data_IF_818594866533
#
_entry.id   IF_818594866533
#
_cell.length_a   1.000
_cell.length_b   1.000
_cell.length_c   1.000
_cell.angle_alpha   90.00
_cell.angle_beta   90.00
_cell.angle_gamma   90.00
#
_symmetry.space_group_name_H-M   'P 1'
#
loop_
_entity.id
_entity.type
_entity.pdbx_description
1 polymer ?
#
# COMPACT_ATOMS: atom_id res chain seq x y z
N UNK A 1 0.60 -1.53 -46.37
CA UNK A 1 0.47 -1.39 -45.22
C UNK A 1 0.57 -1.87 -43.60
N UNK A 2 1.47 -2.04 -43.00
CA UNK A 2 1.45 -3.22 -42.10
C UNK A 2 0.23 -2.66 -41.00
N UNK A 3 -1.20 -3.46 -40.47
CA UNK A 3 -2.00 -3.58 -39.16
C UNK A 3 -0.98 -4.26 -38.28
N UNK A 4 -1.07 -3.04 -37.02
CA UNK A 4 -0.81 -3.49 -36.01
C UNK A 4 -1.93 -3.41 -35.05
N UNK A 5 -1.91 -4.50 -34.03
CA UNK A 5 -2.68 -4.47 -33.20
C UNK A 5 -1.65 -4.39 -31.41
N UNK A 6 -2.44 -4.31 -30.29
CA UNK A 6 -1.87 -4.69 -28.90
C UNK A 6 -3.02 -4.88 -27.79
N UNK A 7 -2.60 -5.16 -27.07
CA UNK A 7 -3.64 -5.25 -26.15
C UNK A 7 -3.11 -3.95 -24.79
N UNK A 8 -3.81 -2.99 -25.01
CA UNK A 8 -3.77 -1.71 -23.64
C UNK A 8 -3.32 -2.17 -21.97
N UNK A 9 -4.00 -3.29 -21.79
CA UNK A 9 -3.66 -4.05 -20.41
C UNK A 9 -2.11 -4.54 -20.05
N UNK A 10 -2.18 -5.13 -21.90
CA UNK A 10 -0.50 -5.52 -21.46
C UNK A 10 -0.21 -5.19 -22.92
N UNK A 11 0.93 -4.68 -22.70
CA UNK A 11 1.69 -4.26 -23.84
C UNK A 11 3.26 -4.67 -24.27
N UNK A 12 3.17 -6.13 -23.71
CA UNK A 12 4.57 -6.62 -23.85
C UNK A 12 4.65 -7.10 -25.63
N UNK A 13 3.29 -7.81 -25.83
CA UNK A 13 3.37 -7.96 -26.91
C UNK A 13 2.54 -7.09 -28.19
N UNK A 14 3.12 -7.35 -29.42
CA UNK A 14 2.21 -6.61 -29.89
C UNK A 14 1.58 -7.38 -31.54
N UNK A 15 0.70 -7.64 -32.11
CA UNK A 15 0.53 -8.29 -33.17
C UNK A 15 0.61 -7.51 -34.42
N UNK A 16 1.45 -7.85 -35.28
CA UNK A 16 1.29 -7.19 -36.74
C UNK A 16 1.49 -8.64 -37.75
N UNK A 17 -0.19 -7.68 -38.52
CA UNK A 17 -0.63 -8.48 -39.74
C UNK A 17 0.35 -8.07 -40.84
N UNK A 18 0.47 -10.07 -41.40
CA UNK A 18 1.69 -9.65 -42.41
C UNK A 18 0.78 -9.84 -43.57
N UNK A 19 1.19 -8.34 -44.58
CA UNK A 19 0.00 -8.32 -45.83
C UNK A 19 -0.46 -9.00 -46.93
N UNK A 20 1.09 -10.37 -46.80
CA UNK A 20 0.66 -11.41 -47.83
C UNK A 20 0.00 -12.51 -47.42
N UNK A 21 0.54 -12.91 -46.36
CA UNK A 21 0.19 -14.18 -45.50
C UNK A 21 -0.96 -14.51 -44.32
N UNK A 22 -1.63 -13.40 -44.26
CA UNK A 22 -2.51 -13.07 -43.55
C UNK A 22 -2.79 -13.79 -42.40
N UNK A 23 -1.58 -13.42 -41.59
CA UNK A 23 -1.26 -14.08 -40.32
C UNK A 23 -0.85 -13.31 -39.33
N UNK A 24 -1.19 -12.61 -38.37
CA UNK A 24 0.01 -12.43 -37.13
C UNK A 24 0.76 -12.66 -36.95
N UNK A 25 1.84 -11.88 -36.60
CA UNK A 25 3.15 -12.09 -35.79
C UNK A 25 3.46 -11.36 -34.87
N UNK A 26 3.40 -12.51 -33.21
CA UNK A 26 3.43 -11.85 -32.36
C UNK A 26 5.21 -11.55 -32.08
N UNK A 27 5.17 -10.04 -31.61
CA UNK A 27 6.30 -9.26 -31.58
C UNK A 27 6.45 -9.01 -30.37
N UNK A 28 7.50 -9.45 -28.90
CA UNK A 28 7.72 -9.36 -27.86
C UNK A 28 8.01 -7.84 -28.07
N UNK A 29 8.99 -7.03 -26.57
CA UNK A 29 9.84 -6.55 -26.05
C UNK A 29 11.04 -7.19 -26.81
N UNK A 30 11.68 -5.92 -26.92
CA UNK A 30 13.48 -6.37 -27.13
C UNK A 30 14.14 -6.86 -26.48
N UNK A 31 13.80 -6.55 -24.77
CA UNK A 31 14.66 -7.30 -23.85
C UNK A 31 13.36 -7.86 -22.85
N UNK A 32 13.42 -9.51 -23.18
CA UNK A 32 12.28 -10.18 -22.94
C UNK A 32 12.46 -10.24 -21.29
N UNK A 33 13.59 -10.00 -20.30
CA UNK A 33 12.94 -9.97 -19.21
C UNK A 33 12.31 -8.72 -18.33
N UNK A 34 11.81 -7.80 -19.57
CA UNK A 34 11.05 -6.57 -18.78
C UNK A 34 9.80 -7.35 -18.77
N UNK A 35 9.09 -6.78 -17.64
CA UNK A 35 7.56 -7.05 -16.97
C UNK A 35 6.79 -6.37 -17.94
N UNK A 36 5.43 -7.13 -17.98
CA UNK A 36 4.36 -6.33 -18.68
C UNK A 36 3.94 -5.36 -17.73
N UNK A 37 3.62 -4.24 -19.09
CA UNK A 37 3.45 -3.10 -18.51
C UNK A 37 2.25 -2.56 -19.83
N UNK A 38 1.73 -1.79 -18.92
CA UNK A 38 0.14 -1.06 -19.55
C UNK A 38 0.61 0.21 -20.66
N UNK A 39 -0.62 0.08 -21.32
CA UNK A 39 0.07 0.96 -22.69
C UNK A 39 -0.58 2.48 -21.77
N UNK A 40 -0.90 2.72 -20.50
CA UNK A 40 -0.90 3.94 -19.87
C UNK A 40 0.42 4.21 -18.94
N UNK A 41 0.92 2.68 -18.17
CA UNK A 41 2.02 3.21 -17.78
C UNK A 41 3.02 3.40 -18.79
N UNK A 42 3.08 3.40 -19.93
CA UNK A 42 4.21 3.66 -21.09
C UNK A 42 3.74 5.28 -21.60
N UNK A 43 2.61 5.62 -21.19
CA UNK A 43 2.44 7.08 -21.88
C UNK A 43 2.76 7.84 -20.48
N UNK A 44 2.51 7.71 -19.56
CA UNK A 44 2.92 8.39 -18.60
C UNK A 44 4.68 8.18 -18.27
N UNK A 45 4.98 7.78 -18.38
CA UNK A 45 6.94 7.23 -17.87
C UNK A 45 6.99 8.31 -19.60
N UNK A 46 6.77 7.67 -20.77
CA UNK A 46 6.95 8.86 -22.01
C UNK A 46 7.20 10.49 -21.68
N UNK A 47 5.99 10.49 -21.37
CA UNK A 47 5.52 12.17 -21.08
C UNK A 47 6.21 12.50 -19.92
N UNK A 48 6.55 12.15 -18.74
CA UNK A 48 7.39 12.04 -17.59
C UNK A 48 9.15 12.29 -18.38
N UNK A 49 9.77 11.84 -19.26
CA UNK A 49 10.60 11.50 -19.47
C UNK A 49 11.15 12.82 -20.12
N UNK A 50 9.91 12.74 -20.97
CA UNK A 50 9.80 14.44 -22.30
C UNK A 50 10.20 15.68 -21.07
N UNK A 51 8.89 15.48 -20.13
CA UNK A 51 9.45 16.69 -19.20
C UNK A 51 10.70 17.02 -19.00
N UNK A 52 11.26 16.07 -18.17
CA UNK A 52 12.79 15.92 -17.90
C UNK A 52 13.37 16.44 -18.86
N UNK A 53 13.44 16.86 -20.38
CA UNK A 53 14.35 17.07 -21.63
C UNK A 53 14.81 16.00 -22.10
N UNK A 54 14.15 14.89 -22.29
CA UNK A 54 15.04 13.55 -23.04
C UNK A 54 14.04 13.33 -24.10
N UNK A 55 14.48 13.95 -25.18
CA UNK A 55 13.61 13.44 -27.22
C UNK A 55 14.18 12.55 -27.57
N UNK A 56 15.02 11.32 -26.89
CA UNK A 56 15.45 9.91 -27.59
C UNK A 56 15.29 9.28 -26.01
N UNK A 57 14.66 8.80 -26.06
CA UNK A 57 13.91 7.63 -24.87
C UNK A 57 14.28 6.29 -25.55
N UNK A 58 15.08 5.50 -24.87
CA UNK A 58 15.28 4.25 -24.90
C UNK A 58 14.84 3.25 -24.11
N UNK A 59 14.88 1.73 -24.67
CA UNK A 59 13.51 1.11 -23.84
C UNK A 59 14.43 1.03 -22.01
N UNK A 60 15.36 0.79 -21.92
CA UNK A 60 15.97 1.00 -20.50
C UNK A 60 15.77 2.20 -19.43
N UNK A 61 15.28 3.64 -19.91
CA UNK A 61 15.00 4.70 -19.42
C UNK A 61 13.68 4.63 -19.36
N UNK A 62 12.66 4.29 -20.43
CA UNK A 62 11.34 3.63 -20.49
C UNK A 62 11.20 2.84 -19.36
N UNK A 63 11.72 1.55 -18.88
CA UNK A 63 11.17 0.80 -18.13
C UNK A 63 11.51 1.42 -16.44
N UNK A 64 13.26 1.98 -16.36
CA UNK A 64 13.41 2.43 -15.06
C UNK A 64 12.85 3.40 -14.43
N UNK A 65 11.89 4.43 -15.47
CA UNK A 65 10.88 5.34 -14.98
C UNK A 65 9.62 4.48 -14.15
N UNK A 66 9.18 3.88 -15.38
CA UNK A 66 7.80 3.03 -14.87
C UNK A 66 8.22 2.29 -13.91
N UNK A 67 9.44 1.85 -13.83
CA UNK A 67 9.82 1.03 -12.21
C UNK A 67 9.62 1.78 -11.04
N UNK A 68 10.42 3.40 -11.39
CA UNK A 68 10.33 4.62 -10.12
C UNK A 68 9.09 5.07 -9.95
N UNK A 69 8.18 4.97 -10.91
CA UNK A 69 6.95 5.62 -10.76
C UNK A 69 5.68 4.66 -10.00
N UNK A 70 5.79 3.33 -10.18
CA UNK A 70 5.44 1.82 -9.38
C UNK A 70 5.70 2.09 -7.89
N UNK A 71 7.65 2.26 -7.64
CA UNK A 71 7.62 2.64 -6.31
C UNK A 71 7.22 3.94 -5.47
N UNK A 72 6.99 4.95 -6.03
CA UNK A 72 6.32 6.35 -5.91
C UNK A 72 4.86 5.44 -5.56
N UNK A 73 3.87 5.05 -6.17
CA UNK A 73 2.57 4.70 -5.78
C UNK A 73 2.64 3.42 -4.52
N UNK A 74 3.55 2.46 -4.56
CA UNK A 74 3.49 1.49 -3.65
C UNK A 74 4.09 2.62 -2.21
N UNK A 75 5.07 3.20 -2.04
CA UNK A 75 5.09 4.32 -0.96
C UNK A 75 4.25 5.02 -0.51
N UNK A 76 3.78 5.74 -1.02
CA UNK A 76 2.35 6.36 -0.96
C UNK A 76 1.11 5.45 -0.20
N UNK A 77 0.96 4.60 -0.86
CA UNK A 77 -0.10 3.57 -0.68
C UNK A 77 0.58 2.90 0.99
N UNK A 78 1.52 2.54 1.42
CA UNK A 78 1.82 2.37 2.73
C UNK A 78 2.06 3.62 3.43
N UNK A 79 2.44 4.92 3.77
CA UNK A 79 2.91 6.22 4.04
C UNK A 79 1.17 6.12 4.34
N UNK A 80 0.12 6.15 3.15
CA UNK A 80 -1.15 6.80 3.78
C UNK A 80 -2.26 5.56 4.57
N UNK A 81 -1.42 4.10 3.98
CA UNK A 81 -2.74 3.15 5.28
C UNK A 81 -1.28 3.62 6.95
N UNK A 82 -0.23 4.06 6.84
CA UNK A 82 0.24 4.11 8.19
C UNK A 82 -0.49 5.59 9.08
N UNK A 83 -0.63 6.46 8.01
CA UNK A 83 -0.99 7.53 8.67
C UNK A 83 -2.62 7.30 9.22
N UNK A 84 -3.52 6.87 8.68
CA UNK A 84 -4.88 6.15 9.03
C UNK A 84 -4.65 5.91 10.05
N UNK A 85 -3.89 4.56 10.35
CA UNK A 85 -4.16 3.96 11.83
C UNK A 85 -3.82 4.51 12.80
N UNK A 86 -2.44 5.56 12.16
CA UNK A 86 -1.82 6.44 13.58
C UNK A 86 -2.95 7.19 14.10
N UNK A 87 -3.80 7.85 12.79
CA UNK A 87 -4.97 8.81 13.26
C UNK A 87 -6.07 8.02 14.45
N UNK A 88 -6.50 6.56 13.98
CA UNK A 88 -7.40 6.15 14.20
C UNK A 88 -6.76 5.47 16.11
N UNK A 89 -5.37 5.62 15.96
CA UNK A 89 -5.10 5.26 17.20
C UNK A 89 -5.17 6.23 17.85
N UNK A 90 -5.44 7.61 17.49
CA UNK A 90 -5.31 8.78 18.25
C UNK A 90 -6.43 9.21 18.36
N UNK A 91 -7.88 8.30 17.62
CA UNK A 91 -9.00 8.93 18.03
C UNK A 91 -9.13 8.97 19.56
N UNK A 92 -9.14 7.10 19.82
CA UNK A 92 -9.97 7.35 21.15
C UNK A 92 -9.21 8.16 22.57
N UNK A 93 -7.81 8.71 22.34
CA UNK A 93 -7.63 10.07 23.05
C UNK A 93 -8.64 11.13 22.87
N UNK A 94 -9.27 11.48 21.98
CA UNK A 94 -10.30 12.48 22.04
C UNK A 94 -11.58 12.59 22.07
N UNK A 95 -12.43 10.93 22.33
CA UNK A 95 -13.21 10.82 23.11
C UNK A 95 -13.13 10.11 24.84
N UNK A 96 -12.54 11.14 25.25
CA UNK A 96 -12.25 10.68 27.06
C UNK A 96 -12.79 12.05 27.72
N UNK A 97 -14.44 12.03 27.09
CA UNK A 97 -15.48 13.00 28.11
C UNK A 97 -15.02 12.71 29.82
N UNK A 98 -14.17 13.22 30.12
CA UNK A 98 -13.70 12.97 31.31
C UNK A 98 -14.44 11.58 32.53
N UNK A 99 -14.41 11.01 32.32
CA UNK A 99 -15.03 9.79 33.52
C UNK A 99 -15.24 10.41 34.28
N UNK A 100 -16.87 10.59 34.63
CA UNK A 100 -17.30 11.40 35.83
C UNK A 100 -16.60 10.81 37.25
N UNK A 101 -15.94 10.95 37.99
CA UNK A 101 -15.40 10.29 38.52
C UNK A 101 -16.07 9.11 39.54
N UNK A 102 -15.27 7.84 39.18
CA UNK A 102 -15.92 6.73 40.16
C UNK A 102 -16.63 7.12 41.49
N UNK A 103 -17.81 7.38 41.52
CA UNK A 103 -18.29 7.16 43.24
C UNK A 103 -17.78 6.21 43.74
N UNK A 104 -17.35 5.69 44.75
CA UNK A 104 -16.99 4.67 45.47
C UNK A 104 -18.56 4.51 46.02
N UNK A 105 -18.34 3.04 45.99
CA UNK A 105 -19.97 2.55 46.64
C UNK A 105 -20.10 2.75 47.57
N UNK A 106 -21.07 2.84 47.94
CA UNK A 106 -21.48 3.42 49.19
C UNK A 106 -21.37 1.81 50.26
N UNK A 107 -20.41 1.80 51.07
CA UNK A 107 -19.67 1.30 51.92
C UNK A 107 -20.78 1.24 53.23
N UNK A 108 -22.22 0.80 52.96
CA UNK A 108 -22.70 0.81 54.01
C UNK A 108 -23.24 -0.77 54.28
N UNK A 109 -22.47 -1.68 54.56
CA UNK A 109 -22.86 -2.90 54.64
C UNK A 109 -21.50 -3.45 56.10
N UNK A 110 -21.40 -3.02 57.16
CA UNK A 110 -20.82 -3.48 58.25
C UNK A 110 -21.35 -5.37 57.92
N UNK A 111 -20.85 -5.96 57.42
CA UNK A 111 -20.38 -7.35 56.60
C UNK A 111 -19.91 -7.80 58.74
N UNK A 112 -20.18 -8.04 59.09
CA UNK A 112 -19.86 -9.01 60.59
C UNK A 112 -18.87 -10.04 60.39
N UNK A 113 -18.37 -10.17 59.30
CA UNK A 113 -17.43 -11.55 58.57
C UNK A 113 -16.53 -10.78 57.91
N UNK A 114 -15.70 -9.78 58.54
CA UNK A 114 -14.88 -9.01 57.83
C UNK A 114 -13.70 -9.85 58.60
N UNK A 115 -13.17 -9.93 59.35
CA UNK A 115 -12.98 -10.53 60.72
C UNK A 115 -12.72 -11.89 59.85
N UNK A 116 -12.76 -12.45 59.20
CA UNK A 116 -12.71 -13.75 59.10
C UNK A 116 -11.85 -14.42 57.34
N UNK A 117 -11.83 -12.75 56.64
CA UNK A 117 -11.09 -13.08 55.79
C UNK A 117 -9.34 -13.31 55.63
N UNK A 118 -8.83 -14.74 55.15
CA UNK A 118 -7.19 -14.78 54.59
C UNK A 118 -6.55 -13.34 54.79
N UNK A 119 -5.35 -12.88 54.39
CA UNK A 119 -5.31 -11.53 54.24
C UNK A 119 -4.72 -11.84 52.63
N UNK A 120 -4.92 -10.74 52.08
CA UNK A 120 -5.27 -10.56 50.40
C UNK A 120 -3.44 -11.60 49.69
N UNK A 121 -3.40 -12.28 49.40
CA UNK A 121 -2.38 -12.54 49.09
C UNK A 121 -1.43 -11.57 47.91
N UNK A 122 -0.24 -11.13 48.07
CA UNK A 122 0.35 -10.56 47.51
C UNK A 122 0.72 -10.79 46.29
N UNK A 123 0.80 -10.03 45.06
CA UNK A 123 0.49 -10.60 43.81
C UNK A 123 1.94 -11.16 42.94
N UNK A 124 2.23 -12.53 42.96
CA UNK A 124 3.30 -12.90 42.31
C UNK A 124 3.89 -12.48 41.02
N UNK A 125 3.36 -10.96 40.59
CA UNK A 125 4.13 -10.77 38.82
C UNK A 125 4.18 -9.43 39.47
N UNK A 126 5.75 -8.94 40.30
CA UNK A 126 5.96 -7.95 39.88
C UNK A 126 7.38 -7.77 39.08
N UNK A 127 7.14 -7.50 37.83
CA UNK A 127 8.40 -7.38 36.20
C UNK A 127 9.14 -6.27 36.87
N UNK A 128 10.77 -6.67 37.86
CA UNK A 128 11.18 -5.74 37.59
C UNK A 128 11.63 -5.22 36.23
N UNK A 129 11.85 -3.98 36.03
CA UNK A 129 12.45 -3.24 35.13
C UNK A 129 14.24 -2.53 35.34
#
# INVERSE_FOLDING_TARGET
>A
SFLIRRDPRDISRIWVLEPEGQHYLEIPYRTLSHPAVTLWEQRQALAKLRQQGREQVDESALFRMIGQMREIVTSAQKATRKARRDADRRQHLKTSARPDKPVPPDTDIADPQADNLPPAKPFDQIEEW
#
